data_IF_059670804042
#
_entry.id   IF_059670804042
#
_cell.length_a   1.000
_cell.length_b   1.000
_cell.length_c   1.000
_cell.angle_alpha   90.00
_cell.angle_beta   90.00
_cell.angle_gamma   90.00
#
_symmetry.space_group_name_H-M   'P 1'
#
loop_
_entity.id
_entity.type
_entity.pdbx_description
1 polymer ?
#
# COMPACT_ATOMS: atom_id res chain seq x y z
N UNK A 1 -7.45 -44.47 73.55
CA UNK A 1 -7.79 -44.18 72.75
C UNK A 1 -7.01 -43.18 71.79
N UNK A 2 -7.27 -44.01 70.90
CA UNK A 2 -6.33 -43.25 69.61
C UNK A 2 -6.74 -41.98 69.37
N UNK A 3 -6.29 -41.01 68.94
CA UNK A 3 -6.95 -39.42 68.35
C UNK A 3 -6.74 -39.51 66.81
N UNK A 4 -7.70 -39.32 66.57
CA UNK A 4 -8.24 -38.85 64.95
C UNK A 4 -7.54 -37.51 64.46
N UNK A 5 -6.57 -37.71 63.64
CA UNK A 5 -6.07 -36.61 62.81
C UNK A 5 -6.71 -35.62 62.37
N UNK A 6 -6.46 -34.30 61.98
CA UNK A 6 -7.66 -33.22 62.10
C UNK A 6 -7.66 -33.30 60.66
N UNK A 7 -8.81 -33.15 60.43
CA UNK A 7 -9.41 -32.78 58.63
C UNK A 7 -8.35 -31.62 57.83
N UNK A 8 -7.40 -32.47 57.02
CA UNK A 8 -7.03 -31.80 55.92
C UNK A 8 -7.60 -30.49 55.16
N UNK A 9 -7.25 -29.37 55.73
CA UNK A 9 -7.86 -28.30 55.08
C UNK A 9 -7.53 -28.49 53.52
N UNK A 10 -8.72 -27.99 53.03
CA UNK A 10 -8.83 -28.34 51.52
C UNK A 10 -8.63 -26.73 50.96
N UNK A 11 -7.41 -26.76 50.24
CA UNK A 11 -7.00 -25.41 49.77
C UNK A 11 -7.23 -25.03 48.46
N UNK A 12 -8.51 -25.67 48.37
CA UNK A 12 -8.68 -25.45 46.59
C UNK A 12 -9.49 -24.21 46.24
N UNK A 13 -10.19 -23.63 47.23
CA UNK A 13 -11.15 -22.30 47.02
C UNK A 13 -10.29 -21.13 47.10
N UNK A 14 -9.36 -21.32 47.97
CA UNK A 14 -7.92 -20.30 48.21
C UNK A 14 -7.21 -20.29 47.07
N UNK A 15 -7.27 -20.99 46.20
CA UNK A 15 -5.87 -21.13 44.76
C UNK A 15 -7.18 -20.87 43.43
N UNK A 16 -8.47 -21.43 43.84
CA UNK A 16 -9.04 -20.65 42.64
C UNK A 16 -9.07 -19.22 42.32
N UNK A 17 -9.56 -18.35 43.03
CA UNK A 17 -9.33 -16.88 43.22
C UNK A 17 -8.38 -16.12 42.29
N UNK A 18 -6.97 -16.30 42.91
CA UNK A 18 -5.82 -15.99 42.30
C UNK A 18 -5.95 -16.79 41.01
N UNK A 19 -5.49 -18.37 40.72
CA UNK A 19 -5.55 -18.36 39.08
C UNK A 19 -6.82 -17.82 38.00
N UNK A 20 -7.91 -17.85 38.72
CA UNK A 20 -8.80 -16.52 37.48
C UNK A 20 -8.53 -15.47 37.40
N UNK A 21 -8.17 -14.75 38.38
CA UNK A 21 -7.57 -13.42 38.39
C UNK A 21 -6.19 -13.30 37.25
N UNK A 22 -4.96 -14.12 37.63
CA UNK A 22 -3.94 -14.42 36.31
C UNK A 22 -4.70 -14.60 35.05
N UNK A 23 -5.87 -15.59 35.03
CA UNK A 23 -6.44 -16.39 33.54
C UNK A 23 -7.09 -14.95 33.17
N UNK A 24 -7.76 -14.20 33.51
CA UNK A 24 -8.19 -12.82 33.16
C UNK A 24 -6.94 -11.51 32.74
N UNK A 25 -6.05 -11.71 33.81
CA UNK A 25 -4.75 -10.69 33.35
C UNK A 25 -4.58 -10.91 32.52
N UNK A 26 -4.00 -12.84 32.03
CA UNK A 26 -3.64 -12.78 30.16
C UNK A 26 -4.25 -12.68 29.57
N UNK A 27 -5.68 -12.77 29.64
CA UNK A 27 -7.06 -13.19 28.47
C UNK A 27 -7.13 -11.53 28.21
N UNK A 28 -6.91 -10.41 29.48
CA UNK A 28 -7.42 -9.17 28.76
C UNK A 28 -5.88 -8.85 28.15
N UNK A 29 -5.07 -8.84 28.93
CA UNK A 29 -3.67 -8.42 27.63
C UNK A 29 -3.36 -9.04 26.34
N UNK A 30 -3.88 -10.45 26.32
CA UNK A 30 -4.38 -11.23 24.81
C UNK A 30 -4.84 -10.26 24.03
N UNK A 31 -6.47 -9.87 24.55
CA UNK A 31 -7.32 -8.84 24.13
C UNK A 31 -7.18 -7.23 23.49
N UNK A 32 -6.12 -6.70 24.27
CA UNK A 32 -5.36 -5.47 24.21
C UNK A 32 -4.24 -5.01 23.04
N UNK A 33 -4.04 -6.57 23.22
CA UNK A 33 -2.38 -6.65 22.22
C UNK A 33 -3.25 -7.46 20.61
N UNK A 34 -4.19 -7.99 20.68
CA UNK A 34 -4.91 -7.94 19.15
C UNK A 34 -5.50 -6.76 18.91
N UNK A 35 -6.54 -6.05 19.73
CA UNK A 35 -6.84 -4.94 19.39
C UNK A 35 -5.44 -4.06 18.75
N UNK A 36 -4.27 -3.41 19.27
CA UNK A 36 -3.49 -3.07 18.92
C UNK A 36 -2.95 -3.20 17.73
N UNK A 37 -2.62 -4.21 17.37
CA UNK A 37 -1.65 -5.21 16.08
C UNK A 37 -2.97 -5.01 15.15
N UNK A 38 -4.41 -5.04 15.46
CA UNK A 38 -5.64 -4.87 14.34
C UNK A 38 -5.85 -3.19 14.26
N UNK A 39 -5.41 -2.40 14.79
CA UNK A 39 -5.09 -0.61 15.11
C UNK A 39 -4.48 -0.10 13.94
N UNK A 40 -2.88 -1.27 14.56
CA UNK A 40 -2.23 -0.91 13.80
C UNK A 40 -2.24 -1.23 12.21
N UNK A 41 -2.43 -2.33 11.82
CA UNK A 41 -3.21 -2.83 10.33
C UNK A 41 -4.05 -2.05 9.33
N UNK A 42 -4.82 -1.84 10.63
CA UNK A 42 -6.02 -0.69 9.89
C UNK A 42 -5.43 0.77 9.70
N UNK A 43 -4.64 1.16 10.42
CA UNK A 43 -3.49 2.44 10.11
C UNK A 43 -2.96 2.21 8.76
N UNK A 44 -2.41 1.35 8.62
CA UNK A 44 -1.53 1.13 7.33
C UNK A 44 -2.12 1.00 6.29
N UNK A 45 -3.14 0.37 6.48
CA UNK A 45 -4.39 0.22 5.40
C UNK A 45 -4.87 1.25 5.16
N UNK A 46 -5.21 2.49 5.85
CA UNK A 46 -5.51 3.64 5.57
C UNK A 46 -4.51 4.65 4.81
N UNK A 47 -3.37 4.77 5.20
CA UNK A 47 -2.38 5.35 4.64
C UNK A 47 -2.06 4.76 3.24
N UNK A 48 -1.98 3.35 2.66
CA UNK A 48 -1.67 2.66 1.77
C UNK A 48 -2.86 3.09 0.39
N UNK A 49 -4.29 2.98 1.48
CA UNK A 49 -5.80 3.52 0.48
C UNK A 49 -5.53 5.62 -0.08
N UNK A 50 -4.84 6.14 0.91
CA UNK A 50 -4.48 7.15 0.91
C UNK A 50 -3.41 7.79 -0.55
N UNK A 51 -2.66 6.69 -0.12
CA UNK A 51 -1.04 7.06 -1.37
C UNK A 51 -1.65 6.84 -2.51
N UNK A 52 -2.45 5.37 -2.90
CA UNK A 52 -3.07 5.09 -3.94
C UNK A 52 -3.98 5.90 -4.66
N UNK A 53 -5.22 6.61 -4.03
CA UNK A 53 -5.92 7.83 -4.01
C UNK A 53 -4.61 8.91 -5.03
N UNK A 54 -3.62 9.21 -4.31
CA UNK A 54 -3.29 10.39 -4.48
C UNK A 54 -2.38 9.84 -6.46
N UNK A 55 -1.79 8.80 -6.14
CA UNK A 55 -0.95 8.41 -7.10
C UNK A 55 -2.49 7.83 -8.45
N UNK A 56 -3.40 7.46 -8.41
CA UNK A 56 -4.41 7.28 -9.40
C UNK A 56 -4.94 8.87 -9.75
N UNK A 57 -4.76 10.04 -8.93
CA UNK A 57 -4.92 11.27 -9.79
C UNK A 57 -4.06 11.35 -10.28
N UNK A 58 -2.51 11.65 -9.82
CA UNK A 58 -1.89 11.65 -10.44
C UNK A 58 -1.32 10.83 -12.08
N UNK A 59 -1.77 9.80 -11.98
CA UNK A 59 -1.86 8.77 -12.97
C UNK A 59 -2.86 9.08 -14.33
N UNK A 60 -4.29 9.79 -13.98
CA UNK A 60 -5.44 10.75 -14.25
C UNK A 60 -4.91 11.63 -14.85
N UNK A 61 -4.22 12.37 -14.42
CA UNK A 61 -3.31 13.98 -14.89
C UNK A 61 -2.25 13.91 -15.98
N UNK A 62 -1.71 12.34 -15.77
CA UNK A 62 -0.87 12.30 -16.52
C UNK A 62 -1.03 11.69 -18.30
N UNK A 63 -2.09 10.63 -17.96
CA UNK A 63 -2.68 10.24 -19.32
C UNK A 63 -3.88 11.34 -20.17
N UNK A 64 -4.24 12.64 -19.01
CA UNK A 64 -4.99 13.51 -20.11
C UNK A 64 -3.77 14.67 -20.39
N UNK A 65 -3.00 14.33 -19.99
CA UNK A 65 -1.48 15.15 -21.00
C UNK A 65 -1.14 14.18 -21.75
N UNK A 66 -0.75 12.92 -22.13
CA UNK A 66 -0.63 12.19 -22.99
C UNK A 66 -1.48 11.99 -23.96
N UNK A 67 -2.66 12.31 -23.78
CA UNK A 67 -3.93 12.05 -24.98
C UNK A 67 -3.88 13.63 -25.60
N UNK A 68 -4.00 15.12 -24.87
CA UNK A 68 -3.68 16.09 -25.24
C UNK A 68 -2.59 15.79 -26.26
N UNK A 69 -1.12 15.65 -25.41
CA UNK A 69 0.22 15.65 -26.54
C UNK A 69 -0.33 15.07 -27.79
N UNK A 70 -0.95 13.57 -28.19
CA UNK A 70 -1.10 12.62 -28.99
C UNK A 70 -2.24 13.43 -29.72
N UNK A 71 -3.46 14.31 -29.68
CA UNK A 71 -3.94 15.05 -30.17
C UNK A 71 -3.35 16.71 -30.51
N UNK A 72 -2.59 17.09 -29.95
CA UNK A 72 -1.54 18.12 -30.86
C UNK A 72 -0.21 17.34 -31.72
N UNK A 73 0.03 16.10 -31.27
CA UNK A 73 1.19 15.58 -32.47
C UNK A 73 0.31 15.14 -33.88
N UNK A 74 -0.99 14.36 -33.26
CA UNK A 74 -2.30 14.14 -34.94
C UNK A 74 -2.24 15.48 -35.44
N UNK A 75 -2.53 16.76 -34.98
CA UNK A 75 -3.26 17.84 -35.50
C UNK A 75 -1.58 18.19 -36.34
N UNK A 76 -0.77 17.96 -35.84
CA UNK A 76 0.64 18.39 -36.18
C UNK A 76 0.86 17.38 -37.45
N UNK A 77 0.34 15.78 -37.59
CA UNK A 77 1.22 14.75 -38.91
C UNK A 77 0.75 15.25 -39.90
N UNK A 78 -0.03 16.65 -40.27
CA UNK A 78 0.26 17.08 -41.60
C UNK A 78 1.49 16.57 -42.15
N UNK A 79 1.59 15.28 -43.09
CA UNK A 79 3.08 15.08 -43.60
C UNK A 79 3.72 16.07 -44.23
N UNK A 80 3.63 17.03 -44.87
CA UNK A 80 4.63 18.28 -45.46
C UNK A 80 5.08 18.55 -44.27
N UNK A 81 4.21 19.40 -42.94
CA UNK A 81 4.74 19.93 -42.26
C UNK A 81 5.72 19.22 -40.96
N UNK A 82 6.00 17.63 -40.80
CA UNK A 82 6.95 16.71 -40.24
C UNK A 82 7.70 16.63 -41.08
N UNK A 83 7.80 16.79 -42.33
CA UNK A 83 9.08 17.42 -43.32
C UNK A 83 9.78 18.22 -42.91
N UNK A 84 8.65 19.56 -43.30
CA UNK A 84 9.42 20.64 -42.89
C UNK A 84 9.94 20.93 -41.69
N UNK A 85 9.58 20.66 -40.57
CA UNK A 85 10.17 20.43 -39.11
C UNK A 85 11.34 19.65 -39.20
N UNK A 86 11.95 18.33 -39.73
CA UNK A 86 12.98 17.20 -39.86
C UNK A 86 13.84 18.10 -40.83
N UNK A 87 13.03 19.01 -41.71
CA UNK A 87 14.48 19.33 -42.89
C UNK A 87 15.06 20.75 -41.91
N UNK A 88 14.13 21.44 -41.55
CA UNK A 88 14.76 22.57 -40.60
C UNK A 88 15.63 22.19 -39.33
N UNK A 89 15.57 20.92 -38.32
CA UNK A 89 16.32 20.57 -37.56
C UNK A 89 17.59 19.92 -38.37
N UNK A 90 17.66 20.01 -39.53
CA UNK A 90 19.06 19.53 -40.30
C UNK A 90 19.32 18.01 -39.90
N UNK A 91 17.51 16.93 -40.29
CA UNK A 91 17.87 15.66 -39.99
C UNK A 91 17.55 15.49 -42.23
N UNK A 92 18.52 15.37 -42.93
CA UNK A 92 18.17 15.29 -44.26
C UNK A 92 18.32 13.55 -44.39
N UNK A 93 17.53 12.76 -44.82
CA UNK A 93 16.98 11.61 -45.36
C UNK A 93 18.71 10.68 -45.86
N UNK A 94 19.42 10.41 -45.51
CA UNK A 94 20.87 9.99 -46.11
C UNK A 94 20.31 9.19 -47.95
N UNK A 95 19.28 8.91 -47.76
CA UNK A 95 18.39 8.42 -49.44
C UNK A 95 18.62 9.32 -50.76
N UNK A 96 18.66 10.86 -50.13
CA UNK A 96 19.35 12.29 -50.93
C UNK A 96 20.98 12.38 -51.22
N UNK A 97 21.30 11.72 -50.58
CA UNK A 97 22.92 12.57 -50.32
C UNK A 97 23.87 11.43 -51.61
N UNK A 98 23.44 9.55 -52.02
CA UNK A 98 23.59 8.90 -52.29
C UNK A 98 23.46 8.83 -54.09
N UNK A 99 22.25 9.41 -54.79
CA UNK A 99 22.17 10.15 -56.06
C UNK A 99 22.85 11.13 -56.13
N UNK A 100 23.99 11.96 -55.53
CA UNK A 100 24.90 12.52 -55.78
C UNK A 100 26.18 12.52 -56.48
N UNK A 101 26.92 11.57 -56.13
CA UNK A 101 27.83 11.02 -56.32
C UNK A 101 28.28 9.90 -57.30
#
# INVERSE_FOLDING_TARGET
MPGFPPPSRYNGATLERPIYRILHLVFALGLVHALFLLAQEGVRAYHLGQERARLEAALRQAEARVARLEAEVEAAKDPAHLEALVRRLGFVREEEILKRR
#
